data_IF_326799017879
#
_entry.id   IF_326799017879
#
_cell.length_a   1.000
_cell.length_b   1.000
_cell.length_c   1.000
_cell.angle_alpha   90.00
_cell.angle_beta   90.00
_cell.angle_gamma   90.00
#
_symmetry.space_group_name_H-M   'P 1'
#
loop_
_entity.id
_entity.type
_entity.pdbx_description
1 polymer ?
#
# COMPACT_ATOMS: atom_id res chain seq x y z
N UNK A 1 20.22 8.01 -6.44
CA UNK A 1 19.35 7.35 -6.54
C UNK A 1 17.82 9.13 -6.62
N UNK A 2 17.48 9.01 -8.29
CA UNK A 2 16.43 9.84 -8.51
C UNK A 2 15.40 9.30 -7.72
N UNK A 3 14.89 9.92 -6.82
CA UNK A 3 13.71 9.79 -6.05
C UNK A 3 12.26 10.18 -7.02
N UNK A 4 12.37 10.04 -7.99
CA UNK A 4 11.42 10.22 -8.76
C UNK A 4 10.11 11.25 -8.06
N UNK A 5 10.20 12.74 -8.56
CA UNK A 5 9.16 13.39 -8.10
C UNK A 5 7.73 13.38 -8.34
N UNK A 6 7.12 13.09 -6.88
CA UNK A 6 5.32 13.17 -7.03
C UNK A 6 5.05 11.93 -8.00
N UNK A 7 5.59 10.60 -7.53
CA UNK A 7 4.25 9.37 -7.69
C UNK A 7 3.25 9.59 -6.69
N UNK A 8 1.91 10.34 -7.03
CA UNK A 8 1.41 10.12 -5.76
C UNK A 8 0.67 9.10 -4.95
N UNK A 9 2.21 8.52 -4.22
CA UNK A 9 2.14 7.16 -3.62
C UNK A 9 0.69 7.96 -2.41
N UNK A 10 0.22 8.70 -2.39
CA UNK A 10 -0.58 9.75 -1.36
C UNK A 10 -2.23 8.87 -2.05
N UNK A 11 -2.67 9.29 -3.03
CA UNK A 11 -3.36 8.15 -3.66
C UNK A 11 -3.75 6.63 -3.59
N UNK A 12 -2.59 6.06 -4.01
CA UNK A 12 -2.30 4.28 -3.61
C UNK A 12 -2.50 4.12 -2.16
N UNK A 13 -1.83 4.78 -1.40
CA UNK A 13 -2.02 4.17 0.40
C UNK A 13 -3.32 4.71 0.74
N UNK A 14 -3.71 5.69 0.48
CA UNK A 14 -5.34 6.11 0.69
C UNK A 14 -6.62 4.90 0.13
N UNK A 15 -6.23 4.49 -0.98
CA UNK A 15 -7.33 3.56 -1.67
C UNK A 15 -7.07 2.17 -0.79
N UNK A 16 -5.53 1.39 -0.95
CA UNK A 16 -5.33 0.47 -0.36
C UNK A 16 -5.52 0.66 0.98
N UNK A 17 -6.05 1.87 1.90
CA UNK A 17 -6.34 1.99 3.32
C UNK A 17 -8.19 1.87 3.52
N UNK A 18 -8.24 2.40 2.47
CA UNK A 18 -9.99 2.31 2.41
C UNK A 18 -10.56 1.01 2.24
N UNK A 19 -10.02 0.40 0.89
CA UNK A 19 -9.93 -1.22 0.59
C UNK A 19 -9.95 -1.91 1.85
N UNK A 20 -9.00 -1.72 2.69
CA UNK A 20 -8.22 -2.74 4.23
C UNK A 20 -9.24 -2.27 5.11
N UNK A 21 -9.87 -1.20 5.43
CA UNK A 21 -10.67 -0.59 6.27
C UNK A 21 -12.40 -1.65 6.27
N UNK A 22 -12.35 -2.17 5.05
CA UNK A 22 -13.60 -3.03 4.82
C UNK A 22 -13.46 -4.74 5.17
N UNK A 23 -12.08 -5.16 5.57
CA UNK A 23 -11.74 -6.26 6.24
C UNK A 23 -10.65 -6.12 7.44
N UNK A 24 -11.89 -6.17 8.33
CA UNK A 24 -11.21 -6.68 10.02
C UNK A 24 -11.04 -7.74 10.32
N UNK A 25 -9.85 -8.36 10.29
CA UNK A 25 -9.02 -9.45 11.05
C UNK A 25 -8.29 -10.22 9.40
N UNK A 26 -8.82 -9.75 8.15
CA UNK A 26 -8.23 -10.33 7.16
C UNK A 26 -7.58 -9.17 6.51
N UNK A 27 -7.15 -7.79 6.62
CA UNK A 27 -6.48 -6.49 6.08
C UNK A 27 -5.04 -7.28 5.89
N UNK A 28 -4.33 -8.45 6.30
CA UNK A 28 -2.62 -8.71 6.17
C UNK A 28 -3.37 -9.40 4.76
N UNK A 29 -3.89 -10.63 4.80
CA UNK A 29 -4.45 -11.40 3.34
C UNK A 29 -4.73 -10.49 2.37
N UNK A 30 -5.63 -9.51 2.69
CA UNK A 30 -6.16 -8.45 1.57
C UNK A 30 -5.23 -7.40 1.15
N UNK A 31 -4.05 -7.23 1.22
CA UNK A 31 -3.15 -6.04 1.54
C UNK A 31 -2.97 -6.04 -0.11
N UNK A 32 -2.56 -6.76 -0.69
CA UNK A 32 -1.95 -7.04 -2.46
C UNK A 32 -3.30 -6.72 -3.14
N UNK A 33 -4.13 -7.46 -2.70
CA UNK A 33 -5.60 -7.14 -3.69
C UNK A 33 -6.23 -5.81 -3.31
N UNK A 34 -6.35 -5.49 -2.33
CA UNK A 34 -6.52 -3.76 -2.40
C UNK A 34 -5.31 -2.75 -2.80
N UNK A 35 -4.15 -3.50 -2.67
CA UNK A 35 -3.15 -2.28 -3.42
C UNK A 35 -3.40 -2.69 -5.35
N UNK A 36 -3.58 -3.46 -5.63
CA UNK A 36 -4.26 -4.05 -6.93
C UNK A 36 -5.74 -3.13 -7.53
N UNK A 37 -6.23 -3.05 -6.27
CA UNK A 37 -7.58 -2.16 -6.72
C UNK A 37 -7.46 -0.71 -6.03
N UNK A 38 -6.35 -0.11 -5.67
CA UNK A 38 -5.80 1.23 -5.53
C UNK A 38 -4.74 1.74 -6.99
N UNK A 39 -4.58 0.43 -7.12
CA UNK A 39 -3.82 0.64 -8.61
C UNK A 39 -4.58 1.05 -9.85
N UNK A 40 -6.23 0.62 -9.94
CA UNK A 40 -6.70 0.77 -10.91
C UNK A 40 -7.75 1.99 -10.74
N UNK A 41 -7.74 2.94 -9.55
CA UNK A 41 -8.26 3.81 -9.21
C UNK A 41 -7.33 5.16 -8.87
N UNK A 42 -6.05 4.96 -9.48
CA UNK A 42 -4.73 6.37 -9.40
C UNK A 42 -3.97 6.21 -10.42
N UNK A 43 -3.78 7.35 -10.46
CA UNK A 43 -2.64 7.71 -12.17
C UNK A 43 -1.55 7.55 -11.71
N UNK A 44 -0.45 6.85 -12.38
CA UNK A 44 0.81 6.28 -12.71
C UNK A 44 1.51 5.09 -12.06
N UNK A 45 0.81 4.32 -12.51
CA UNK A 45 0.70 2.78 -11.80
C UNK A 45 1.84 1.84 -12.77
N UNK A 46 2.53 1.34 -11.99
CA UNK A 46 4.03 0.30 -12.20
C UNK A 46 3.09 -0.65 -12.87
N UNK A 47 3.26 -1.18 -13.34
CA UNK A 47 3.33 -3.19 -13.75
C UNK A 47 3.19 -4.17 -12.61
N UNK A 48 3.99 -3.47 -11.34
CA UNK A 48 3.64 -4.48 -10.31
C UNK A 48 2.53 -3.36 -9.49
N UNK A 49 1.53 -2.66 -9.64
CA UNK A 49 0.97 -2.18 -8.84
C UNK A 49 1.48 -0.55 -8.34
N UNK A 50 0.76 0.14 -7.77
CA UNK A 50 1.49 1.22 -7.22
C UNK A 50 2.14 0.73 -5.59
N UNK A 51 2.77 1.59 -5.43
CA UNK A 51 3.71 1.07 -3.64
C UNK A 51 3.55 -0.31 -3.48
N UNK A 52 4.05 -1.19 -3.91
CA UNK A 52 4.48 -2.30 -3.83
C UNK A 52 4.57 -2.54 -2.15
N UNK A 53 5.57 -1.48 -1.74
CA UNK A 53 6.40 -1.81 -0.51
C UNK A 53 5.64 -1.29 0.77
N UNK A 54 4.64 -0.55 0.03
CA UNK A 54 3.54 -0.33 1.70
C UNK A 54 2.55 -1.57 1.38
N UNK A 55 2.07 -1.91 0.33
CA UNK A 55 1.66 -3.17 0.32
C UNK A 55 2.09 -4.20 1.08
N UNK A 56 3.41 -4.51 0.93
CA UNK A 56 4.25 -5.58 1.55
C UNK A 56 3.81 -5.45 3.30
N UNK A 57 4.30 -3.76 3.69
CA UNK A 57 4.55 -3.82 4.82
C UNK A 57 3.15 -3.82 5.69
N UNK A 58 1.71 -3.58 4.99
CA UNK A 58 0.73 -3.70 5.32
C UNK A 58 0.38 -5.34 5.22
N UNK A 59 0.84 -6.15 4.59
CA UNK A 59 0.64 -7.76 4.84
C UNK A 59 1.06 -7.99 6.21
N UNK A 60 2.40 -7.90 6.49
CA UNK A 60 3.07 -8.20 7.59
C UNK A 60 2.39 -7.18 9.14
N UNK A 61 1.88 -6.27 8.55
CA UNK A 61 1.45 -5.57 9.90
C UNK A 61 0.07 -5.12 10.30
N UNK A 62 -0.74 -5.33 9.20
CA UNK A 62 -2.24 -5.31 9.07
C UNK A 62 -3.36 -5.67 10.39
N UNK A 63 -3.11 -7.26 10.42
CA UNK A 63 -3.48 -8.41 10.86
C UNK A 63 -4.89 -7.78 11.56
N UNK A 64 -5.58 -7.36 12.67
CA UNK A 64 -6.61 -7.19 13.62
C UNK A 64 -6.60 -5.31 13.26
N UNK A 65 -5.40 -4.89 13.14
CA UNK A 65 -5.19 -3.61 13.03
C UNK A 65 -4.78 -2.58 12.48
N UNK A 66 -5.61 -2.25 11.40
CA UNK A 66 -5.00 -1.74 9.99
C UNK A 66 -4.98 -0.28 10.23
N UNK A 67 -5.47 0.60 11.43
CA UNK A 67 -4.97 1.80 11.42
C UNK A 67 -3.57 2.04 12.26
N UNK A 68 -3.00 0.85 13.24
CA UNK A 68 -1.91 1.08 13.75
C UNK A 68 -0.95 0.67 12.53
N UNK A 69 -1.17 -0.23 11.76
CA UNK A 69 -0.23 -0.66 11.14
C UNK A 69 -0.27 0.37 9.33
N UNK A 70 -1.13 1.48 9.01
CA UNK A 70 -0.98 2.38 8.55
C UNK A 70 0.28 3.41 9.11
N UNK A 71 0.16 3.75 10.38
CA UNK A 71 1.03 4.50 10.78
C UNK A 71 2.56 4.10 10.72
N UNK A 72 2.65 3.07 10.81
CA UNK A 72 4.11 2.24 11.03
C UNK A 72 4.55 2.25 9.36
N UNK A 73 3.30 1.92 8.25
CA UNK A 73 4.00 2.10 6.86
C UNK A 73 3.74 2.83 5.93
N UNK A 74 3.43 4.00 6.85
CA UNK A 74 2.49 5.04 5.53
C UNK A 74 4.50 5.78 5.09
N UNK A 75 5.70 5.55 5.88
CA UNK A 75 6.80 5.92 5.21
C UNK A 75 7.83 5.23 4.65
N UNK A 76 7.17 3.62 4.24
CA UNK A 76 7.50 3.24 3.60
C UNK A 76 7.89 3.32 1.99
N UNK A 77 9.09 3.28 1.59
CA UNK A 77 9.45 3.33 0.09
C UNK A 77 8.54 2.62 -0.76
N UNK A 78 7.47 3.14 -1.55
CA UNK A 78 6.92 2.09 -2.79
C UNK A 78 8.02 1.27 -3.47
N UNK A 79 8.80 1.62 -4.07
CA UNK A 79 10.17 0.86 -4.15
C UNK A 79 11.29 0.32 -3.54
N UNK A 80 11.34 -0.82 -2.43
CA UNK A 80 12.49 -1.25 -2.14
C UNK A 80 13.47 -1.64 -2.63
N UNK A 81 14.96 -0.96 -3.45
CA UNK A 81 15.61 -1.75 -4.30
C UNK A 81 16.25 -3.58 -4.13
N UNK A 82 15.72 -3.19 -2.62
CA UNK A 82 16.32 -4.67 -1.79
C UNK A 82 15.78 -6.32 -2.21
N UNK A 83 14.65 -6.03 -2.69
CA UNK A 83 13.50 -6.94 -2.93
C UNK A 83 13.05 -6.97 -4.01
#
# INVERSE_FOLDING_TARGET
>A
FELLPSQDRSCCIQKTLECLENYPGQASQRAHYCQQDATTNCPDTYYFGCCPGYATCMSINAGNNVRSAFDKCINRLCFDPGH
#
